data_IF_819034975790
#
_entry.id   IF_819034975790
#
_cell.length_a   1.000
_cell.length_b   1.000
_cell.length_c   1.000
_cell.angle_alpha   90.00
_cell.angle_beta   90.00
_cell.angle_gamma   90.00
#
_symmetry.space_group_name_H-M   'P 1'
#
loop_
_entity.id
_entity.type
_entity.pdbx_description
1 polymer ?
#
# COMPACT_ATOMS: atom_id res chain seq x y z
N UNK A 1 7.39 14.42 2.10
CA UNK A 1 6.26 13.35 2.44
C UNK A 1 7.47 12.08 2.44
N UNK A 2 8.33 11.58 1.49
CA UNK A 2 9.12 10.40 1.55
C UNK A 2 9.40 10.19 3.05
N UNK A 3 9.93 10.89 3.93
CA UNK A 3 10.92 10.84 5.11
C UNK A 3 9.77 10.21 6.29
N UNK A 4 8.49 10.96 5.98
CA UNK A 4 7.82 10.72 6.66
C UNK A 4 6.85 9.68 6.75
N UNK A 5 6.58 9.13 5.80
CA UNK A 5 6.16 7.67 5.37
C UNK A 5 7.35 6.66 5.88
N UNK A 6 8.47 6.68 5.79
CA UNK A 6 9.61 5.69 6.17
C UNK A 6 9.51 5.72 7.73
N UNK A 7 9.12 6.79 8.25
CA UNK A 7 9.01 7.09 9.78
C UNK A 7 7.54 5.90 10.73
N UNK A 8 7.12 5.79 9.72
CA UNK A 8 6.00 4.81 10.20
C UNK A 8 6.22 3.63 10.80
N UNK A 9 7.68 2.80 10.94
CA UNK A 9 8.36 1.63 10.68
C UNK A 9 7.04 0.70 10.45
N UNK A 10 7.60 -0.58 11.25
CA UNK A 10 6.94 -1.68 11.13
C UNK A 10 7.71 -3.07 10.95
N UNK A 11 7.08 -4.53 11.34
CA UNK A 11 8.11 -5.82 11.55
C UNK A 11 8.21 -5.84 10.18
N UNK A 12 9.61 -5.43 9.24
CA UNK A 12 9.81 -6.02 7.70
C UNK A 12 9.38 -4.99 6.56
N UNK A 13 9.58 -5.15 5.76
CA UNK A 13 9.29 -4.53 4.54
C UNK A 13 7.45 -4.67 4.15
N UNK A 14 6.65 -5.67 4.61
CA UNK A 14 5.22 -5.46 4.38
C UNK A 14 4.55 -4.94 5.22
N UNK A 15 5.29 -4.82 6.30
CA UNK A 15 4.52 -4.14 7.95
C UNK A 15 4.73 -2.85 7.70
N UNK A 16 6.19 -2.55 7.27
CA UNK A 16 6.33 -0.70 6.83
C UNK A 16 5.52 -0.51 5.39
N UNK A 17 5.21 -1.03 4.89
CA UNK A 17 4.31 -0.63 3.71
C UNK A 17 2.62 -0.45 3.36
N UNK A 18 2.17 -1.98 4.28
CA UNK A 18 0.71 -1.74 4.92
C UNK A 18 0.37 -0.49 5.74
N UNK A 19 1.42 0.04 6.74
CA UNK A 19 1.56 1.39 7.49
C UNK A 19 1.15 2.34 6.37
N UNK A 20 2.14 2.69 5.77
CA UNK A 20 2.49 3.57 4.81
C UNK A 20 0.96 3.24 3.96
N UNK A 21 0.25 2.69 3.43
CA UNK A 21 -0.38 2.31 2.61
C UNK A 21 -1.80 2.58 3.47
N UNK A 22 -2.21 2.20 5.42
CA UNK A 22 -3.13 2.66 5.80
C UNK A 22 -2.68 3.93 6.46
N UNK A 23 -2.13 4.62 6.14
CA UNK A 23 -1.72 6.16 6.46
C UNK A 23 -2.07 7.43 4.83
N UNK A 24 -1.60 6.65 3.73
CA UNK A 24 -1.76 7.53 2.50
C UNK A 24 -3.78 7.05 2.45
N UNK A 25 -4.18 6.08 2.19
CA UNK A 25 -5.29 5.68 1.49
C UNK A 25 -6.48 4.79 2.55
N UNK A 26 -7.91 5.78 2.70
CA UNK A 26 -9.03 5.71 3.21
C UNK A 26 -9.19 3.98 2.08
N UNK A 27 -10.23 3.24 3.12
CA UNK A 27 -10.63 2.00 2.51
C UNK A 27 -11.47 2.20 1.36
N UNK A 28 -12.72 3.14 1.42
CA UNK A 28 -13.62 3.77 0.63
C UNK A 28 -12.69 4.35 -0.68
N UNK A 29 -11.37 4.70 -0.54
CA UNK A 29 -10.56 5.47 -1.75
C UNK A 29 -10.23 4.11 -2.75
N UNK A 30 -9.81 3.05 -1.66
CA UNK A 30 -8.59 1.51 -1.87
C UNK A 30 -9.63 1.21 -3.13
N UNK A 31 -10.69 0.89 -2.52
CA UNK A 31 -11.79 -0.30 -3.34
C UNK A 31 -11.93 0.46 -4.77
N UNK A 32 -11.96 1.22 -5.15
CA UNK A 32 -11.80 2.09 -6.69
C UNK A 32 -10.31 1.93 -7.18
N UNK A 33 -9.48 1.04 -6.79
CA UNK A 33 -7.94 0.92 -7.11
C UNK A 33 -7.90 -0.81 -7.17
N UNK A 34 -6.74 -1.10 -8.24
CA UNK A 34 -6.20 -2.45 -7.88
C UNK A 34 -5.06 -2.07 -9.01
N UNK A 35 -4.16 -3.31 -8.71
CA UNK A 35 -2.88 -3.21 -8.92
C UNK A 35 -2.89 -3.15 -10.98
N UNK A 36 -3.33 -3.29 -11.54
CA UNK A 36 -3.25 -3.27 -13.17
C UNK A 36 -4.60 -2.11 -13.55
N UNK A 37 -5.42 -2.07 -13.08
CA UNK A 37 -6.53 -1.07 -13.02
C UNK A 37 -7.61 -1.78 -14.21
N UNK A 38 -7.83 -2.92 -13.75
CA UNK A 38 -8.81 -3.57 -14.49
C UNK A 38 -10.23 -3.57 -13.93
N UNK A 39 -11.21 -3.75 -15.04
CA UNK A 39 -12.62 -4.04 -14.15
C UNK A 39 -13.03 -2.21 -13.86
N UNK A 40 -12.65 -1.03 -14.83
CA UNK A 40 -13.51 0.07 -14.10
C UNK A 40 -12.43 0.59 -13.08
N UNK A 41 -11.37 0.33 -12.58
CA UNK A 41 -10.52 0.39 -11.29
C UNK A 41 -9.75 1.25 -11.96
N UNK A 42 -8.82 2.51 -11.04
CA UNK A 42 -7.79 2.63 -11.50
C UNK A 42 -6.12 1.93 -11.27
N UNK A 43 -5.19 1.70 -12.01
CA UNK A 43 -4.03 1.18 -11.92
C UNK A 43 -3.18 1.69 -10.99
N UNK A 44 -3.07 1.30 -9.74
CA UNK A 44 -1.98 1.88 -8.49
C UNK A 44 -0.66 1.63 -8.94
N UNK A 45 0.14 0.71 -9.83
CA UNK A 45 1.23 0.60 -10.07
C UNK A 45 1.85 1.70 -11.05
N UNK A 46 0.87 2.57 -11.51
CA UNK A 46 1.60 3.46 -12.32
C UNK A 46 1.43 5.05 -11.90
N UNK A 47 1.00 4.65 -10.71
CA UNK A 47 0.41 6.15 -9.72
C UNK A 47 1.88 6.73 -9.37
N UNK A 48 1.64 8.53 -9.19
CA UNK A 48 2.97 8.58 -8.23
C UNK A 48 3.08 8.14 -7.03
N UNK A 49 1.83 8.07 -6.42
CA UNK A 49 1.89 7.25 -5.20
C UNK A 49 2.43 5.95 -4.93
N UNK A 50 2.50 5.16 -5.47
CA UNK A 50 3.12 3.89 -5.85
C UNK A 50 4.75 3.82 -5.67
N UNK A 51 5.48 5.42 -6.37
CA UNK A 51 6.54 5.49 -6.76
C UNK A 51 7.13 6.05 -4.87
N UNK A 52 6.30 7.01 -4.24
CA UNK A 52 6.48 7.61 -3.36
C UNK A 52 6.58 6.66 -1.93
N UNK A 53 5.96 4.93 -2.04
CA UNK A 53 5.78 4.17 -1.08
C UNK A 53 6.89 3.73 -1.24
N UNK A 54 6.84 3.14 -2.67
CA UNK A 54 8.62 2.29 -2.87
C UNK A 54 9.74 3.04 -2.23
N UNK A 55 9.85 4.35 -2.94
CA UNK A 55 10.54 5.54 -2.09
C UNK A 55 10.84 5.37 -0.45
N UNK A 56 9.99 5.83 0.69
CA UNK A 56 9.61 5.48 1.51
C UNK A 56 10.36 3.88 2.20
N UNK A 57 9.76 2.50 1.71
CA UNK A 57 9.97 1.52 1.89
C UNK A 57 11.78 1.24 1.68
N UNK A 58 12.59 1.92 0.82
CA UNK A 58 13.79 1.66 0.48
C UNK A 58 14.40 2.55 1.19
N UNK A 59 13.68 3.51 2.03
CA UNK A 59 14.86 4.17 3.14
C UNK A 59 14.98 2.91 4.57
N UNK A 60 14.06 2.23 4.46
CA UNK A 60 14.21 1.03 5.77
C UNK A 60 14.88 -0.05 5.46
N UNK A 61 15.00 -0.86 3.98
CA UNK A 61 15.41 -1.78 3.55
C UNK A 61 16.23 -1.68 2.15
N UNK A 62 17.08 -2.30 1.92
CA UNK A 62 18.13 -2.37 1.18
C UNK A 62 16.87 -2.39 -0.62
N UNK A 63 17.61 -1.29 -1.07
CA UNK A 63 17.18 -1.17 -2.72
C UNK A 63 17.56 -2.47 -3.15
N UNK A 64 16.79 -3.29 -3.37
CA UNK A 64 16.87 -4.81 -4.61
C UNK A 64 15.74 -5.53 -5.10
N UNK A 65 15.47 -6.00 -6.32
CA UNK A 65 14.59 -6.33 -6.60
C UNK A 65 13.39 -6.91 -6.14
N UNK A 66 13.89 -7.84 -5.36
CA UNK A 66 12.97 -8.86 -4.41
C UNK A 66 12.11 -7.69 -3.46
N UNK A 67 13.12 -6.84 -2.62
CA UNK A 67 12.32 -6.16 -1.91
C UNK A 67 11.18 -5.36 -2.56
N UNK A 68 11.51 -4.88 -3.96
CA UNK A 68 10.46 -4.09 -4.44
C UNK A 68 9.42 -4.89 -4.63
N UNK A 69 9.73 -5.89 -5.49
CA UNK A 69 8.50 -7.09 -5.85
C UNK A 69 7.82 -7.63 -4.31
N UNK A 70 8.59 -7.40 -3.20
CA UNK A 70 7.61 -7.49 -1.98
C UNK A 70 6.67 -6.02 -1.23
N UNK A 71 7.29 -5.08 -1.72
CA UNK A 71 6.65 -3.98 -1.60
C UNK A 71 5.15 -3.96 -2.61
N UNK A 72 5.70 -4.44 -3.99
CA UNK A 72 4.07 -3.87 -4.59
C UNK A 72 3.21 -5.34 -3.98
N UNK A 73 3.92 -6.58 -3.84
CA UNK A 73 2.95 -7.43 -3.11
C UNK A 73 2.23 -7.00 -2.27
N UNK A 74 2.81 -6.63 -1.12
CA UNK A 74 2.21 -5.89 0.40
C UNK A 74 1.03 -4.99 -0.16
N UNK A 75 1.10 -4.29 -1.36
CA UNK A 75 0.07 -2.75 -1.83
C UNK A 75 -0.73 -3.66 -2.47
N UNK A 76 -0.60 -4.78 -3.12
CA UNK A 76 -1.69 -5.35 -4.54
C UNK A 76 -2.69 -6.15 -2.90
N UNK A 77 -2.00 -7.26 -1.90
CA UNK A 77 -2.87 -7.25 -0.88
C UNK A 77 -3.67 -6.30 -0.33
N UNK A 78 -2.87 -5.53 -0.31
CA UNK A 78 -3.89 -4.00 0.67
C UNK A 78 -4.98 -3.88 0.13
N UNK A 79 -4.70 -3.10 -1.64
CA UNK A 79 -5.38 -2.91 -2.00
C UNK A 79 -6.93 -3.84 -2.79
N UNK A 80 -6.64 -5.28 -2.49
CA UNK A 80 -7.53 -6.57 -2.22
C UNK A 80 -8.50 -6.92 -1.16
N UNK A 81 -7.62 -6.18 -0.21
CA UNK A 81 -8.31 -6.55 1.22
C UNK A 81 -9.05 -5.05 1.71
N UNK A 82 -9.17 -4.09 0.74
CA UNK A 82 -10.28 -2.48 1.38
C UNK A 82 -11.15 -2.89 1.59
N UNK A 83 -12.16 -4.14 0.63
CA UNK A 83 -13.76 -4.03 0.84
C UNK A 83 -13.89 -4.56 2.39
N UNK A 84 -13.21 -5.98 2.70
CA UNK A 84 -13.26 -6.42 3.15
C UNK A 84 -12.81 -5.83 4.56
N UNK A 85 -12.23 -4.51 5.19
CA UNK A 85 -11.47 -3.85 5.97
C UNK A 85 -12.83 -2.92 6.26
N UNK A 86 -13.82 -2.66 5.00
CA UNK A 86 -14.79 -1.71 5.24
C UNK A 86 -16.04 -2.40 5.95
N UNK A 87 -16.28 -3.75 5.37
CA UNK A 87 -17.02 -4.57 6.05
C UNK A 87 -16.86 -4.84 7.48
N UNK A 88 -15.51 -5.12 7.75
CA UNK A 88 -14.90 -5.28 9.57
C UNK A 88 -15.56 -4.29 10.03
N UNK A 89 -15.47 -2.71 9.48
CA UNK A 89 -15.69 -1.85 10.18
C UNK A 89 -17.17 -1.34 10.48
N UNK A 90 -17.67 -1.69 9.47
CA UNK A 90 -19.55 -1.55 9.92
C UNK A 90 -19.59 -2.68 10.48
N UNK A 91 -19.39 -4.00 11.03
CA UNK A 91 -19.77 -5.10 12.02
C UNK A 91 -19.38 -4.44 13.54
N UNK A 92 -18.32 -3.55 13.31
CA UNK A 92 -18.01 -3.18 14.74
C UNK A 92 -18.24 -2.28 15.55
N UNK A 93 -19.32 -1.35 14.89
CA UNK A 93 -19.98 -0.55 14.93
C UNK A 93 -21.62 -0.92 15.39
#
# INVERSE_FOLDING_TARGET
MVRRLAALGGSGIEGVTRRIMKYLMANQLGIQFNWKGRYNKVGFENTTTMNIVLEAAKLNFPANEKNDMQVAWAIKEWLKHSAARINQANKNK
#
